data_IF_167980796955
#
_entry.id   IF_167980796955
#
_cell.length_a   1.000
_cell.length_b   1.000
_cell.length_c   1.000
_cell.angle_alpha   90.00
_cell.angle_beta   90.00
_cell.angle_gamma   90.00
#
_symmetry.space_group_name_H-M   'P 1'
#
loop_
_entity.id
_entity.type
_entity.pdbx_description
1 polymer ?
#
# COMPACT_ATOMS: atom_id res chain seq x y z
N UNK A 1 63.81 86.83 -46.91
CA UNK A 1 62.79 87.57 -46.44
C UNK A 1 61.72 87.44 -45.18
N UNK A 2 61.48 87.68 -44.38
CA UNK A 2 61.36 88.91 -43.41
C UNK A 2 59.73 89.25 -43.66
N UNK A 3 58.45 89.78 -42.81
CA UNK A 3 59.26 90.08 -41.48
C UNK A 3 57.69 90.19 -40.66
N UNK A 4 57.31 89.96 -39.43
CA UNK A 4 56.09 90.25 -38.54
C UNK A 4 55.11 88.78 -38.64
N UNK A 5 54.40 88.83 -37.24
CA UNK A 5 54.45 89.80 -36.08
C UNK A 5 53.32 90.18 -36.12
N UNK A 6 52.40 90.34 -35.10
CA UNK A 6 51.07 90.94 -34.05
C UNK A 6 50.18 90.94 -35.11
N UNK A 7 48.71 90.71 -34.85
CA UNK A 7 47.77 90.69 -34.35
C UNK A 7 47.17 89.93 -33.62
N UNK A 8 46.24 89.83 -32.61
CA UNK A 8 45.61 90.71 -31.49
C UNK A 8 45.02 90.57 -30.51
N UNK A 9 45.54 90.85 -29.20
CA UNK A 9 45.07 90.95 -27.96
C UNK A 9 43.25 91.09 -28.09
N UNK A 10 42.45 89.76 -27.66
CA UNK A 10 41.45 89.41 -26.99
C UNK A 10 40.85 88.58 -25.70
N UNK A 11 41.03 88.72 -24.48
CA UNK A 11 40.30 87.18 -23.47
C UNK A 11 41.39 86.84 -22.89
N UNK A 12 42.75 86.91 -22.03
CA UNK A 12 42.63 86.09 -20.89
C UNK A 12 41.02 86.14 -19.90
N UNK A 13 41.56 85.02 -19.29
CA UNK A 13 40.25 84.64 -18.07
C UNK A 13 39.45 83.53 -18.61
N UNK A 14 39.82 82.30 -18.31
CA UNK A 14 38.97 80.89 -18.44
C UNK A 14 40.13 79.84 -17.97
N UNK A 15 41.21 79.52 -17.35
CA UNK A 15 40.61 79.53 -15.09
C UNK A 15 39.89 78.59 -15.41
N UNK A 16 40.28 77.20 -14.67
CA UNK A 16 39.81 76.20 -14.12
C UNK A 16 38.11 76.07 -13.69
N UNK A 17 38.35 74.90 -13.42
CA UNK A 17 37.26 73.71 -13.21
C UNK A 17 35.92 73.34 -14.16
N UNK A 18 36.35 72.07 -14.63
CA UNK A 18 35.80 70.81 -14.80
C UNK A 18 36.53 69.06 -15.04
N UNK A 19 36.82 69.14 -13.90
CA UNK A 19 36.81 67.83 -13.14
C UNK A 19 35.64 68.01 -12.30
N UNK A 20 34.41 67.40 -12.79
CA UNK A 20 33.03 66.79 -12.45
C UNK A 20 33.06 65.51 -12.55
N UNK A 21 33.26 65.20 -11.49
CA UNK A 21 32.76 63.54 -11.01
C UNK A 21 31.78 63.29 -12.25
N UNK A 22 31.91 62.35 -13.31
CA UNK A 22 31.00 60.92 -13.55
C UNK A 22 30.86 59.99 -12.58
N UNK A 23 30.38 60.37 -11.48
CA UNK A 23 29.56 59.78 -9.91
C UNK A 23 28.55 59.38 -11.33
N UNK A 24 28.53 57.71 -11.87
CA UNK A 24 27.22 57.12 -11.99
C UNK A 24 26.82 56.46 -11.34
N UNK A 25 25.72 56.90 -10.78
CA UNK A 25 24.05 56.54 -9.80
C UNK A 25 24.37 54.92 -10.24
N UNK A 26 24.59 53.88 -9.56
CA UNK A 26 24.11 52.42 -9.79
C UNK A 26 22.91 52.50 -9.80
N UNK A 27 22.36 52.25 -10.54
CA UNK A 27 20.32 52.32 -10.53
C UNK A 27 20.28 50.65 -9.79
N UNK A 28 19.76 51.33 -8.53
CA UNK A 28 19.80 50.56 -7.67
C UNK A 28 17.92 49.61 -7.57
N UNK A 29 18.07 49.46 -8.70
CA UNK A 29 16.77 48.24 -9.27
C UNK A 29 16.04 47.61 -7.59
N UNK A 30 15.09 47.98 -6.75
CA UNK A 30 15.16 47.23 -5.45
C UNK A 30 15.09 45.89 -5.26
N UNK A 31 16.09 45.87 -4.50
CA UNK A 31 15.44 44.29 -4.04
C UNK A 31 14.20 43.67 -3.33
N UNK A 32 13.52 43.07 -4.67
CA UNK A 32 12.82 41.90 -3.97
C UNK A 32 13.03 40.93 -2.84
N UNK A 33 11.78 40.67 -1.72
CA UNK A 33 12.06 39.95 -0.50
C UNK A 33 11.88 38.87 -1.33
N UNK A 34 12.70 38.02 -0.14
CA UNK A 34 12.78 36.67 -0.19
C UNK A 34 11.32 36.06 0.29
N UNK A 35 10.91 35.07 -1.17
CA UNK A 35 10.02 34.44 -1.12
C UNK A 35 10.70 32.47 -1.01
N UNK A 36 9.97 32.15 0.49
CA UNK A 36 10.64 30.47 0.08
C UNK A 36 9.39 29.59 -0.39
N UNK A 37 9.05 29.45 -1.53
CA UNK A 37 7.70 28.43 -2.14
C UNK A 37 7.95 29.14 -3.37
N UNK A 38 6.66 28.76 -3.99
CA UNK A 38 6.43 28.96 -5.27
C UNK A 38 5.34 30.26 -5.56
N UNK A 39 4.39 30.19 -4.19
CA UNK A 39 3.21 30.83 -4.73
C UNK A 39 3.51 31.83 -3.77
N UNK A 40 3.02 31.10 -2.57
CA UNK A 40 2.90 32.02 -0.97
C UNK A 40 4.18 31.85 -0.54
N UNK A 41 4.51 32.47 0.59
CA UNK A 41 5.49 32.74 1.55
C UNK A 41 5.34 31.61 2.27
N UNK A 42 6.21 29.84 2.54
CA UNK A 42 6.22 29.21 3.06
C UNK A 42 6.78 29.28 4.72
N UNK A 43 5.83 29.58 5.64
CA UNK A 43 6.18 30.22 7.23
C UNK A 43 6.74 28.93 7.80
N UNK A 44 5.86 27.52 7.28
CA UNK A 44 6.38 26.33 8.16
C UNK A 44 6.20 25.14 7.36
N UNK A 45 7.41 23.79 7.56
CA UNK A 45 7.53 22.84 6.79
C UNK A 45 7.74 22.15 8.06
N UNK A 46 6.51 20.84 7.88
CA UNK A 46 6.75 19.93 8.46
C UNK A 46 7.12 18.69 7.64
N UNK A 47 8.16 17.98 8.37
CA UNK A 47 8.59 16.54 7.71
C UNK A 47 9.21 15.40 8.91
N UNK A 48 9.29 14.10 8.15
CA UNK A 48 9.83 13.21 8.74
C UNK A 48 10.86 12.95 8.94
N UNK A 49 11.58 11.95 10.40
CA UNK A 49 12.55 11.84 10.56
C UNK A 49 13.48 11.18 8.99
N UNK A 50 14.57 11.97 9.18
CA UNK A 50 15.94 11.55 7.86
C UNK A 50 14.73 11.82 6.26
N UNK A 51 13.72 11.79 6.34
CA UNK A 51 13.18 12.76 4.74
C UNK A 51 13.75 13.75 4.09
N UNK A 52 13.79 14.18 3.22
CA UNK A 52 14.23 15.92 2.39
C UNK A 52 12.90 16.34 1.88
N UNK A 53 12.69 17.49 1.77
CA UNK A 53 12.06 18.65 1.54
C UNK A 53 12.68 19.40 0.34
N UNK A 54 12.16 19.60 -0.88
CA UNK A 54 13.15 20.02 -1.55
C UNK A 54 12.25 21.46 -1.77
N UNK A 55 12.24 22.41 -1.73
CA UNK A 55 11.46 24.48 -1.70
C UNK A 55 12.28 25.27 -2.85
N UNK A 56 11.54 25.64 -3.77
CA UNK A 56 11.99 26.70 -4.67
C UNK A 56 12.08 28.04 -2.92
N UNK A 57 13.25 28.67 -4.03
CA UNK A 57 13.81 30.11 -3.45
C UNK A 57 13.35 31.40 -4.63
N UNK A 58 12.91 31.99 -4.15
CA UNK A 58 12.56 33.50 -5.61
C UNK A 58 13.28 34.54 -4.88
N UNK A 59 12.84 36.04 -5.61
CA UNK A 59 13.32 36.93 -5.09
C UNK A 59 14.63 37.06 -4.29
N UNK A 60 15.14 38.28 -3.72
CA UNK A 60 16.28 38.53 -3.47
C UNK A 60 17.45 38.87 -4.45
N UNK A 61 18.59 38.93 -4.45
CA UNK A 61 19.23 39.09 -5.75
C UNK A 61 19.91 37.24 -6.45
N UNK A 62 19.14 36.62 -6.33
CA UNK A 62 19.23 35.14 -6.42
C UNK A 62 20.77 34.45 -6.03
N UNK A 63 21.43 35.19 -5.12
CA UNK A 63 22.52 34.67 -4.49
C UNK A 63 22.16 33.93 -3.00
N UNK A 64 21.68 33.47 -2.74
CA UNK A 64 21.06 32.90 -1.52
C UNK A 64 21.60 32.27 -0.59
N UNK A 65 22.14 32.14 0.58
CA UNK A 65 22.44 31.48 1.75
C UNK A 65 21.26 31.39 2.90
N UNK A 66 21.42 30.54 4.09
CA UNK A 66 21.11 29.61 4.67
C UNK A 66 21.77 29.06 5.98
N UNK A 67 21.35 29.41 7.06
CA UNK A 67 22.12 29.25 8.12
C UNK A 67 20.46 28.55 8.88
N UNK A 68 20.49 26.81 9.77
CA UNK A 68 19.46 26.84 10.81
C UNK A 68 20.02 27.02 12.31
N UNK A 69 19.04 26.97 13.15
CA UNK A 69 19.22 27.48 14.47
C UNK A 69 19.83 26.07 15.57
N UNK A 70 19.52 25.29 14.76
CA UNK A 70 19.59 23.49 15.79
C UNK A 70 20.25 22.53 14.53
N UNK A 71 21.16 22.44 14.03
CA UNK A 71 21.30 21.66 13.25
C UNK A 71 20.93 19.79 13.04
N UNK A 72 21.07 19.57 14.50
CA UNK A 72 21.09 18.16 15.10
C UNK A 72 19.13 18.24 14.82
N UNK A 73 18.30 19.08 14.91
CA UNK A 73 16.73 18.76 14.55
C UNK A 73 17.12 18.68 13.05
N UNK A 74 17.59 19.63 12.00
CA UNK A 74 17.54 19.47 10.65
C UNK A 74 18.66 19.85 10.42
N UNK A 75 19.26 19.66 9.11
CA UNK A 75 19.90 19.68 8.06
C UNK A 75 19.51 20.40 6.78
N UNK A 76 19.92 22.11 6.72
CA UNK A 76 19.79 22.72 5.32
C UNK A 76 20.64 22.88 4.58
N UNK A 77 20.55 22.83 3.30
CA UNK A 77 21.15 23.17 1.84
C UNK A 77 21.07 23.62 0.87
N UNK A 78 21.70 24.82 0.56
CA UNK A 78 20.58 25.26 -1.04
C UNK A 78 21.93 25.22 -2.25
N UNK A 79 21.02 24.51 -3.07
CA UNK A 79 21.70 24.16 -4.19
C UNK A 79 21.18 25.33 -5.66
N UNK A 80 21.68 26.49 -6.22
CA UNK A 80 20.84 27.00 -6.71
C UNK A 80 19.76 28.23 -5.92
N UNK A 81 18.85 27.41 -6.82
CA UNK A 81 17.73 28.65 -7.04
C UNK A 81 16.70 27.45 -5.54
N UNK A 82 17.38 26.12 -5.13
CA UNK A 82 16.63 25.19 -4.80
C UNK A 82 16.87 24.65 -2.77
N UNK A 83 16.31 25.12 -2.01
CA UNK A 83 16.41 24.80 -0.35
C UNK A 83 16.32 23.30 -0.41
N UNK A 84 17.18 22.28 0.48
CA UNK A 84 16.75 21.49 0.99
C UNK A 84 16.95 21.39 2.26
N UNK A 85 15.56 20.99 3.13
CA UNK A 85 15.46 20.52 4.29
C UNK A 85 15.62 18.89 4.66
N UNK A 86 16.73 18.47 5.37
CA UNK A 86 16.47 17.12 6.02
C UNK A 86 16.22 17.14 7.15
N UNK A 87 14.88 16.49 7.88
CA UNK A 87 14.64 16.11 9.39
C UNK A 87 15.68 15.18 9.97
N UNK A 88 16.78 15.30 10.60
CA UNK A 88 17.70 14.49 11.71
C UNK A 88 16.83 14.11 12.94
N UNK A 89 16.26 14.35 13.93
CA UNK A 89 15.68 14.09 15.21
C UNK A 89 14.45 15.47 15.22
N UNK A 90 13.41 14.48 15.86
CA UNK A 90 12.74 15.05 16.17
C UNK A 90 12.10 16.32 17.02
N UNK A 91 11.94 17.43 16.84
CA UNK A 91 11.68 18.93 17.36
C UNK A 91 11.24 20.30 16.81
N UNK A 92 11.06 21.37 16.23
CA UNK A 92 11.31 22.18 16.05
C UNK A 92 12.52 23.24 16.30
N UNK A 93 12.93 23.43 14.92
CA UNK A 93 14.08 24.49 14.66
C UNK A 93 13.78 25.53 14.20
N UNK A 94 14.66 26.30 13.08
CA UNK A 94 14.37 27.41 12.14
C UNK A 94 15.57 27.45 11.17
N UNK A 95 15.39 27.73 10.26
CA UNK A 95 16.08 28.23 9.16
C UNK A 95 15.88 29.77 8.73
N UNK A 96 17.07 30.10 8.52
CA UNK A 96 17.09 32.10 8.11
C UNK A 96 17.63 31.62 6.70
N UNK A 97 17.34 31.93 5.49
CA UNK A 97 17.58 32.39 4.58
C UNK A 97 17.96 33.80 4.23
N UNK A 98 18.86 33.90 3.59
CA UNK A 98 19.11 35.38 3.69
C UNK A 98 19.80 35.26 2.12
N UNK A 99 19.31 36.46 1.62
CA UNK A 99 19.84 36.97 -0.13
C UNK A 99 20.19 38.17 -0.04
N UNK A 100 21.23 39.01 -0.01
CA UNK A 100 22.00 40.29 -0.33
C UNK A 100 21.24 40.82 1.22
N UNK A 101 20.76 41.92 1.45
CA UNK A 101 19.78 43.14 2.74
C UNK A 101 18.60 42.28 3.52
N UNK A 102 18.24 40.83 2.46
CA UNK A 102 17.09 40.65 2.80
C UNK A 102 16.70 39.18 3.44
N UNK A 103 16.02 39.21 4.35
CA UNK A 103 15.98 37.72 5.11
C UNK A 103 14.43 37.23 4.92
N UNK A 104 14.56 35.77 5.03
CA UNK A 104 13.32 34.98 5.44
C UNK A 104 13.63 33.91 6.19
N UNK A 105 12.48 33.72 7.29
CA UNK A 105 12.49 32.78 8.17
C UNK A 105 11.54 31.55 7.97
N UNK A 106 12.48 30.58 7.86
CA UNK A 106 10.95 28.93 7.34
C UNK A 106 11.00 28.19 8.87
N UNK A 107 10.08 28.45 9.83
CA UNK A 107 10.09 27.15 10.62
C UNK A 107 10.13 25.86 10.13
N UNK A 108 10.84 25.24 10.85
CA UNK A 108 10.88 23.25 10.58
C UNK A 108 10.65 22.82 12.21
N UNK A 109 9.40 21.79 11.71
CA UNK A 109 8.78 20.82 13.00
C UNK A 109 9.25 19.19 12.16
N UNK A 110 10.23 18.71 12.64
CA UNK A 110 10.24 17.15 12.51
C UNK A 110 9.50 16.59 13.30
N UNK A 111 8.60 15.71 12.87
CA UNK A 111 7.61 15.15 13.62
C UNK A 111 7.92 13.34 13.28
N UNK A 112 7.38 12.57 13.98
CA UNK A 112 7.72 11.42 14.40
C UNK A 112 6.59 10.82 12.90
N UNK A 113 6.24 10.00 12.18
CA UNK A 113 5.55 9.46 11.04
C UNK A 113 4.28 8.84 11.86
N UNK A 114 2.89 9.21 11.52
CA UNK A 114 1.87 8.97 12.14
C UNK A 114 1.70 7.46 11.52
N UNK A 115 1.43 6.12 12.55
CA UNK A 115 1.81 5.00 12.29
C UNK A 115 0.33 4.53 11.21
N UNK A 116 0.86 3.83 10.50
CA UNK A 116 -0.07 3.73 9.21
C UNK A 116 0.44 2.62 7.96
N UNK A 117 -0.35 1.20 7.88
CA UNK A 117 0.51 0.99 6.50
C UNK A 117 -0.04 1.47 5.75
N UNK A 118 0.68 1.30 4.42
CA UNK A 118 0.51 1.75 3.04
C UNK A 118 -0.85 1.61 2.32
N UNK A 119 -1.48 0.55 2.79
CA UNK A 119 -2.58 0.26 2.32
C UNK A 119 -3.40 -0.03 3.89
N UNK A 120 -4.82 0.15 3.55
CA UNK A 120 -6.09 -0.30 4.31
C UNK A 120 -6.08 -1.47 4.22
N UNK A 121 -6.86 -1.59 3.19
CA UNK A 121 -7.02 -2.97 2.28
C UNK A 121 -6.23 -3.68 1.13
N UNK A 122 -5.70 -4.53 1.13
CA UNK A 122 -5.58 -5.09 -0.07
C UNK A 122 -5.87 -6.38 -0.54
N UNK A 123 -5.97 -6.67 -2.19
CA UNK A 123 -6.86 -7.94 -2.71
C UNK A 123 -5.79 -9.13 -3.21
N UNK A 124 -5.56 -10.06 -2.64
CA UNK A 124 -4.31 -11.11 -3.28
C UNK A 124 -5.09 -12.56 -3.46
N UNK A 125 -4.19 -13.41 -3.92
CA UNK A 125 -4.58 -14.77 -4.64
C UNK A 125 -3.90 -15.66 -3.72
N UNK A 126 -4.24 -17.18 -3.61
CA UNK A 126 -3.55 -18.08 -2.60
C UNK A 126 -2.08 -18.88 -3.52
N UNK A 127 -1.33 -18.34 -2.97
CA UNK A 127 0.11 -19.43 -3.64
C UNK A 127 0.62 -18.74 -4.78
N UNK A 128 -0.09 -17.53 -5.29
CA UNK A 128 0.36 -16.77 -6.11
C UNK A 128 1.75 -16.04 -6.16
N UNK A 129 1.68 -14.78 -5.77
CA UNK A 129 3.36 -14.25 -5.47
C UNK A 129 3.40 -13.86 -4.09
N UNK A 130 4.60 -13.72 -3.43
CA UNK A 130 4.90 -12.74 -2.25
C UNK A 130 4.49 -11.55 -2.15
N UNK A 131 3.55 -10.48 -0.99
CA UNK A 131 3.46 -9.34 -1.58
C UNK A 131 4.20 -8.38 0.26
N UNK A 132 4.15 -7.46 -0.61
CA UNK A 132 5.27 -6.20 0.22
C UNK A 132 3.75 -5.27 0.79
N UNK A 133 3.69 -5.19 2.24
CA UNK A 133 3.44 -3.75 2.42
C UNK A 133 4.14 -2.72 3.47
N UNK A 134 4.26 -1.72 3.13
CA UNK A 134 5.46 -0.79 4.00
C UNK A 134 4.03 -0.35 5.65
N UNK A 135 4.75 -0.54 6.66
CA UNK A 135 4.06 -0.17 7.73
C UNK A 135 5.43 1.36 8.03
N UNK A 136 4.49 2.27 8.23
CA UNK A 136 5.56 3.48 8.78
C UNK A 136 4.77 4.17 10.16
N UNK A 137 5.47 4.61 10.98
CA UNK A 137 5.22 4.98 12.56
C UNK A 137 5.46 4.58 13.57
N UNK A 138 4.89 4.78 14.94
CA UNK A 138 4.63 3.52 16.13
C UNK A 138 5.42 3.38 17.03
N UNK A 139 7.28 4.09 16.57
CA UNK A 139 7.92 3.84 17.23
C UNK A 139 9.09 3.27 17.13
N UNK A 140 9.87 2.58 17.77
CA UNK A 140 10.97 1.66 17.61
C UNK A 140 10.31 0.47 17.76
N UNK A 141 9.62 -0.03 19.00
CA UNK A 141 8.70 -0.98 18.81
C UNK A 141 7.94 -1.39 18.54
N UNK A 142 7.30 -1.51 17.42
CA UNK A 142 5.95 -2.03 16.82
C UNK A 142 5.96 -3.50 16.95
N UNK A 143 4.55 -3.45 17.39
CA UNK A 143 4.19 -4.93 17.52
C UNK A 143 2.80 -5.03 16.64
N UNK A 144 2.93 -7.03 15.75
CA UNK A 144 1.61 -7.21 14.85
C UNK A 144 1.28 -8.12 15.69
N UNK A 145 -0.22 -8.12 15.35
CA UNK A 145 -1.15 -9.34 15.73
C UNK A 145 -2.22 -9.35 14.65
N UNK A 146 -2.42 -10.43 13.84
CA UNK A 146 -3.46 -11.20 13.20
C UNK A 146 -4.43 -11.80 13.46
N UNK A 147 -5.69 -11.73 13.08
CA UNK A 147 -6.76 -12.59 13.52
C UNK A 147 -6.80 -13.56 12.27
N UNK A 148 -6.44 -15.29 12.25
CA UNK A 148 -6.22 -15.54 11.35
C UNK A 148 -6.02 -17.31 11.71
N UNK A 149 -7.81 -17.69 12.59
CA UNK A 149 -8.20 -18.63 13.08
C UNK A 149 -7.64 -20.11 12.49
N UNK A 150 -7.66 -19.55 10.24
CA UNK A 150 -7.53 -20.92 9.97
C UNK A 150 -6.02 -21.17 9.37
N UNK A 151 -4.91 -20.00 9.90
CA UNK A 151 -3.72 -20.07 8.87
C UNK A 151 -4.29 -20.13 7.07
N UNK A 152 -4.70 -18.86 6.62
CA UNK A 152 -5.36 -17.98 5.50
C UNK A 152 -3.86 -17.62 5.37
N UNK A 153 -3.12 -16.96 6.31
CA UNK A 153 -1.93 -15.94 5.55
C UNK A 153 -0.59 -16.01 6.67
N UNK A 154 0.46 -16.38 6.08
CA UNK A 154 1.74 -16.47 6.69
C UNK A 154 2.38 -14.70 6.30
N UNK A 155 2.80 -14.22 7.67
CA UNK A 155 3.65 -13.38 7.39
C UNK A 155 4.81 -12.87 8.49
N UNK A 156 5.33 -12.27 7.53
CA UNK A 156 7.44 -11.71 8.28
C UNK A 156 7.39 -10.08 8.59
N UNK A 157 7.53 -10.08 9.75
CA UNK A 157 8.02 -8.57 9.46
C UNK A 157 9.37 -7.93 9.85
N UNK A 158 9.41 -7.57 9.30
CA UNK A 158 11.19 -6.71 9.48
C UNK A 158 11.41 -5.33 10.13
N UNK A 159 11.33 -5.05 11.14
CA UNK A 159 11.15 -3.33 11.98
C UNK A 159 12.29 -2.65 11.59
N UNK A 160 13.13 -3.14 11.05
CA UNK A 160 14.48 -2.57 10.61
C UNK A 160 14.08 -1.36 9.24
N UNK A 161 13.42 -2.17 8.47
CA UNK A 161 13.18 -2.14 7.27
C UNK A 161 11.25 -1.24 6.54
N UNK A 162 10.68 -1.49 7.79
CA UNK A 162 9.04 -1.08 8.15
C UNK A 162 8.21 -1.86 7.12
N UNK A 163 8.63 -3.16 6.48
CA UNK A 163 8.14 -4.04 5.68
C UNK A 163 8.07 -5.13 6.27
N UNK A 164 6.44 -5.53 6.11
CA UNK A 164 5.83 -6.62 6.50
C UNK A 164 5.66 -7.63 4.86
N UNK A 165 6.25 -8.97 5.11
CA UNK A 165 5.91 -9.63 4.07
C UNK A 165 4.76 -10.50 3.92
N UNK A 166 4.41 -10.96 3.23
CA UNK A 166 3.18 -11.64 3.43
C UNK A 166 2.63 -12.58 2.12
N UNK A 167 2.51 -14.00 3.04
CA UNK A 167 2.07 -15.02 1.82
C UNK A 167 0.61 -15.55 1.97
N UNK A 168 -0.26 -15.63 1.13
CA UNK A 168 -1.54 -16.09 1.23
C UNK A 168 -1.64 -17.47 1.01
N UNK A 169 -2.15 -18.28 1.97
CA UNK A 169 -2.26 -19.85 1.56
C UNK A 169 -4.00 -20.57 1.03
N UNK A 170 -4.48 -19.63 1.71
CA UNK A 170 -6.15 -20.18 1.52
C UNK A 170 -6.83 -18.91 1.19
N UNK A 171 -8.18 -19.02 0.62
CA UNK A 171 -9.41 -17.81 0.12
C UNK A 171 -9.87 -17.60 1.67
N UNK A 172 -10.09 -16.50 2.02
CA UNK A 172 -10.40 -15.70 3.11
C UNK A 172 -10.22 -14.80 3.52
N UNK A 173 -10.64 -13.91 4.36
CA UNK A 173 -10.19 -12.64 5.39
C UNK A 173 -9.41 -12.99 6.62
N UNK A 174 -8.08 -11.78 6.16
CA UNK A 174 -7.60 -11.64 7.80
C UNK A 174 -7.16 -9.80 7.78
N UNK A 175 -7.52 -9.63 9.11
CA UNK A 175 -6.97 -8.29 10.10
C UNK A 175 -5.87 -8.62 10.90
N UNK A 176 -4.98 -7.36 10.43
CA UNK A 176 -3.59 -7.45 10.81
C UNK A 176 -3.68 -6.37 11.32
N UNK A 177 -3.84 -6.09 13.30
CA UNK A 177 -3.37 -4.98 13.61
C UNK A 177 -1.94 -4.59 14.01
N UNK A 178 -1.30 -3.46 13.58
CA UNK A 178 -0.23 -2.81 14.23
C UNK A 178 -0.68 -1.88 15.34
N UNK A 179 0.22 -2.20 16.71
CA UNK A 179 0.29 -1.29 17.76
C UNK A 179 1.67 -1.07 17.88
N UNK A 180 1.62 0.71 17.85
CA UNK A 180 3.36 1.24 18.26
C UNK A 180 2.92 1.69 19.77
N UNK A 181 4.27 1.65 20.23
CA UNK A 181 5.19 2.47 21.45
C UNK A 181 3.83 2.99 22.39
N UNK A 182 3.22 4.59 21.60
CA UNK A 182 2.87 5.06 22.61
C UNK A 182 0.61 4.47 22.49
N UNK A 183 0.65 3.00 22.26
CA UNK A 183 -0.40 2.96 21.76
C UNK A 183 -1.79 2.60 20.75
N UNK A 184 -0.84 3.66 19.80
CA UNK A 184 -1.52 3.84 18.73
C UNK A 184 -1.66 2.43 18.10
N UNK A 185 -2.78 2.46 17.11
CA UNK A 185 -3.19 1.05 16.28
C UNK A 185 -3.49 1.62 14.49
N UNK A 186 -2.89 1.08 14.20
CA UNK A 186 -2.70 0.95 12.60
C UNK A 186 -4.03 -0.56 12.28
N UNK A 187 -4.65 -0.74 11.14
CA UNK A 187 -5.30 -1.95 10.53
C UNK A 187 -4.61 -1.64 8.99
N UNK A 188 -4.96 -3.08 9.05
CA UNK A 188 -4.49 -3.75 7.36
C UNK A 188 -5.69 -4.81 6.88
N UNK A 189 -6.69 -4.70 5.94
CA UNK A 189 -7.69 -5.90 5.66
C UNK A 189 -7.23 -6.41 4.60
N UNK A 190 -6.86 -7.70 4.65
CA UNK A 190 -5.76 -8.98 3.45
C UNK A 190 -7.33 -9.53 3.17
N UNK A 191 -7.64 -9.26 2.20
CA UNK A 191 -8.70 -10.36 1.42
C UNK A 191 -8.18 -11.18 0.91
N UNK A 192 -8.24 -12.59 0.69
CA UNK A 192 -7.78 -13.46 0.16
C UNK A 192 -8.78 -14.50 -0.79
N UNK A 193 -8.52 -14.17 -2.11
CA UNK A 193 -9.50 -14.41 -3.28
C UNK A 193 -9.22 -15.66 -4.25
N UNK A 194 -10.27 -16.16 -5.06
CA UNK A 194 -10.00 -17.18 -6.12
C UNK A 194 -10.34 -16.29 -7.00
N UNK A 195 -9.48 -16.47 -8.72
CA UNK A 195 -9.65 -15.15 -9.67
C UNK A 195 -10.94 -15.90 -10.57
N UNK A 196 -11.68 -16.99 -10.47
CA UNK A 196 -12.21 -17.60 -10.80
C UNK A 196 -13.39 -17.93 -10.08
N UNK A 197 -15.05 -18.45 -11.03
CA UNK A 197 -15.85 -19.42 -9.90
C UNK A 197 -15.97 -20.37 -10.10
N UNK A 198 -16.54 -21.50 -9.06
CA UNK A 198 -17.26 -22.38 -9.57
C UNK A 198 -18.74 -22.61 -10.26
N UNK A 199 -17.59 -23.08 -11.59
CA UNK A 199 -19.49 -23.08 -12.30
C UNK A 199 -19.77 -24.71 -12.10
N UNK A 200 -19.30 -25.81 -12.22
CA UNK A 200 -20.13 -27.24 -11.85
C UNK A 200 -20.03 -27.69 -10.55
N UNK A 201 -20.77 -28.69 -10.85
CA UNK A 201 -21.29 -29.35 -8.99
C UNK A 201 -19.49 -30.33 -9.11
N UNK A 202 -19.06 -30.46 -7.28
CA UNK A 202 -17.83 -30.60 -7.27
C UNK A 202 -17.19 -30.27 -5.67
N UNK A 203 -15.74 -30.41 -5.91
CA UNK A 203 -14.86 -30.22 -4.66
C UNK A 203 -13.95 -29.80 -5.14
N UNK A 204 -13.61 -28.03 -4.56
CA UNK A 204 -12.84 -26.97 -4.63
C UNK A 204 -11.77 -26.85 -3.75
N UNK A 205 -10.52 -26.86 -3.82
CA UNK A 205 -9.39 -26.29 -3.02
C UNK A 205 -10.08 -24.80 -2.80
N UNK A 206 -9.50 -23.94 -1.82
CA UNK A 206 -9.50 -22.87 -1.63
C UNK A 206 -8.20 -22.60 -2.14
N UNK A 207 -6.73 -22.91 -2.13
CA UNK A 207 -5.40 -23.17 -2.16
C UNK A 207 -4.54 -23.11 -3.13
N UNK A 208 -5.71 -22.51 -4.06
CA UNK A 208 -4.87 -21.93 -5.55
C UNK A 208 -5.76 -20.61 -5.84
N UNK A 209 -4.96 -19.90 -6.95
CA UNK A 209 -5.39 -18.84 -7.85
C UNK A 209 -6.53 -19.18 -8.48
N UNK A 210 -6.89 -20.49 -8.88
CA UNK A 210 -8.13 -20.80 -9.82
C UNK A 210 -8.74 -21.64 -9.25
N UNK A 211 -10.31 -21.84 -9.00
CA UNK A 211 -10.40 -23.29 -8.96
C UNK A 211 -10.77 -24.02 -10.07
N UNK A 212 -10.78 -23.81 -11.33
CA UNK A 212 -10.69 -24.42 -12.65
C UNK A 212 -9.11 -25.29 -12.59
N UNK A 213 -7.97 -24.86 -11.87
CA UNK A 213 -7.40 -25.57 -11.67
C UNK A 213 -6.75 -25.92 -9.76
N UNK A 214 -7.75 -25.90 -9.55
CA UNK A 214 -7.88 -26.51 -8.01
C UNK A 214 -9.18 -27.55 -7.46
N UNK A 215 -9.71 -28.18 -9.01
CA UNK A 215 -10.56 -28.93 -8.52
C UNK A 215 -10.06 -30.34 -8.14
N UNK A 216 -10.44 -30.61 -6.59
CA UNK A 216 -9.95 -31.68 -5.89
C UNK A 216 -10.68 -32.86 -6.33
N UNK A 217 -12.12 -32.30 -6.37
CA UNK A 217 -13.32 -33.58 -6.95
C UNK A 217 -14.28 -32.90 -8.07
N UNK A 218 -14.20 -33.16 -9.64
CA UNK A 218 -14.98 -32.83 -10.26
C UNK A 218 -16.40 -33.70 -10.50
N UNK A 219 -17.68 -33.52 -10.14
CA UNK A 219 -18.61 -34.08 -10.69
C UNK A 219 -19.03 -34.33 -11.77
N UNK A 220 -19.35 -36.02 -12.02
CA UNK A 220 -19.11 -36.17 -13.21
C UNK A 220 -20.69 -37.28 -13.06
N UNK A 221 -20.91 -37.64 -11.90
CA UNK A 221 -22.53 -38.63 -11.93
C UNK A 221 -22.35 -38.05 -10.44
N UNK A 222 -23.76 -37.62 -9.84
CA UNK A 222 -24.35 -37.41 -8.79
C UNK A 222 -25.48 -38.06 -8.68
N UNK A 223 -25.66 -38.77 -7.56
CA UNK A 223 -26.81 -39.17 -7.61
C UNK A 223 -27.31 -39.00 -5.79
N UNK A 224 -28.48 -38.15 -6.04
CA UNK A 224 -29.46 -37.73 -5.49
C UNK A 224 -30.31 -38.44 -4.22
N UNK A 225 -30.84 -38.88 -3.41
CA UNK A 225 -31.45 -39.50 -2.20
C UNK A 225 -32.23 -38.62 -1.47
N UNK A 226 -33.37 -38.40 -1.69
CA UNK A 226 -34.70 -37.72 -0.57
C UNK A 226 -34.44 -38.58 0.74
N UNK A 227 -34.13 -37.39 1.84
CA UNK A 227 -34.42 -37.51 3.33
C UNK A 227 -32.89 -38.08 3.93
N UNK A 228 -31.94 -37.89 2.68
CA UNK A 228 -30.40 -38.80 3.45
C UNK A 228 -29.64 -37.70 2.65
N UNK A 229 -29.27 -37.01 0.94
CA UNK A 229 -28.49 -35.98 0.63
C UNK A 229 -27.87 -36.30 -0.49
N UNK A 230 -26.68 -36.64 -1.26
CA UNK A 230 -26.30 -36.77 -2.42
C UNK A 230 -25.11 -37.41 -2.20
N UNK A 231 -24.83 -38.00 -3.31
CA UNK A 231 -23.36 -38.87 -3.62
C UNK A 231 -22.88 -37.97 -4.65
N UNK A 232 -21.36 -37.63 -4.77
CA UNK A 232 -20.75 -37.14 -6.28
C UNK A 232 -19.74 -38.57 -6.61
N UNK A 233 -19.58 -38.81 -7.75
CA UNK A 233 -18.46 -39.45 -8.49
C UNK A 233 -17.78 -38.61 -9.51
N UNK A 234 -16.64 -38.68 -9.55
CA UNK A 234 -16.07 -38.40 -10.37
C UNK A 234 -15.50 -38.90 -11.24
N UNK A 235 -16.32 -40.04 -11.65
CA UNK A 235 -16.44 -41.06 -12.95
C UNK A 235 -17.86 -41.32 -13.36
N UNK A 236 -17.84 -41.83 -14.74
CA UNK A 236 -19.77 -42.83 -14.87
C UNK A 236 -19.35 -43.93 -13.95
N UNK A 237 -18.45 -44.36 -13.56
CA UNK A 237 -18.57 -45.95 -12.74
C UNK A 237 -18.73 -45.29 -11.32
N UNK A 238 -20.10 -45.54 -10.81
CA UNK A 238 -20.92 -44.97 -9.29
C UNK A 238 -20.47 -45.82 -8.00
N UNK A 239 -19.78 -47.45 -8.77
CA UNK A 239 -18.86 -48.05 -7.62
C UNK A 239 -17.24 -47.70 -7.55
N UNK A 240 -16.71 -47.03 -8.24
CA UNK A 240 -15.36 -46.65 -8.43
C UNK A 240 -14.32 -47.45 -9.23
N UNK A 241 -13.18 -47.81 -8.32
CA UNK A 241 -12.24 -48.97 -8.95
C UNK A 241 -11.52 -48.20 -10.48
N UNK A 242 -10.05 -48.88 -10.25
CA UNK A 242 -9.25 -48.31 -11.96
C UNK A 242 -10.27 -48.16 -13.07
N UNK A 243 -10.25 -47.13 -13.27
CA UNK A 243 -10.24 -46.73 -14.62
C UNK A 243 -8.51 -46.64 -15.23
N UNK A 244 -8.27 -47.26 -16.71
CA UNK A 244 -6.96 -47.17 -16.88
C UNK A 244 -5.83 -45.91 -17.10
N UNK A 245 -6.63 -44.53 -16.34
CA UNK A 245 -5.79 -43.26 -16.30
C UNK A 245 -5.92 -42.93 -14.96
N UNK A 246 -6.88 -43.17 -13.82
CA UNK A 246 -7.12 -42.57 -12.77
C UNK A 246 -8.16 -43.98 -11.88
N UNK A 247 -8.42 -43.26 -10.38
CA UNK A 247 -8.98 -44.15 -9.79
C UNK A 247 -10.67 -43.65 -9.59
N UNK A 248 -11.65 -44.04 -9.84
CA UNK A 248 -12.78 -43.55 -9.87
C UNK A 248 -13.27 -43.71 -8.20
N UNK A 249 -13.27 -42.39 -7.83
CA UNK A 249 -13.58 -41.96 -6.48
C UNK A 249 -15.31 -41.31 -6.10
N UNK A 250 -15.63 -41.18 -5.18
CA UNK A 250 -17.08 -41.19 -4.36
C UNK A 250 -16.71 -40.03 -3.30
N UNK A 251 -18.11 -38.67 -3.28
CA UNK A 251 -18.00 -37.99 -1.85
C UNK A 251 -19.27 -38.26 -1.52
N UNK A 252 -19.83 -38.65 -0.32
CA UNK A 252 -21.03 -38.79 -0.06
C UNK A 252 -21.53 -37.75 0.80
N UNK A 253 -22.39 -37.04 0.85
CA UNK A 253 -22.44 -35.61 1.79
C UNK A 253 -24.04 -35.88 1.88
N UNK A 254 -24.38 -35.84 3.99
CA UNK A 254 -25.61 -36.09 4.56
C UNK A 254 -25.73 -35.23 5.43
N UNK A 255 -26.54 -34.90 6.13
CA UNK A 255 -27.96 -34.64 5.39
C UNK A 255 -27.75 -33.90 4.16
N UNK A 256 -28.94 -34.03 3.41
CA UNK A 256 -29.12 -32.95 2.30
C UNK A 256 -29.42 -31.18 2.97
N UNK A 257 -29.43 -30.60 1.83
CA UNK A 257 -29.48 -29.07 2.49
C UNK A 257 -30.77 -29.01 1.97
N UNK A 258 -31.10 -28.32 3.11
CA UNK A 258 -32.61 -28.17 2.93
C UNK A 258 -32.94 -26.23 2.99
N UNK A 259 -33.76 -25.71 2.58
CA UNK A 259 -33.79 -24.47 2.61
C UNK A 259 -32.58 -23.59 3.31
N UNK A 260 -31.33 -23.56 2.32
CA UNK A 260 -30.54 -22.70 3.21
C UNK A 260 -30.64 -21.35 3.29
N UNK A 261 -30.00 -20.67 3.87
CA UNK A 261 -29.84 -19.40 3.95
C UNK A 261 -28.65 -18.83 4.14
N UNK A 262 -28.04 -17.54 3.05
CA UNK A 262 -26.74 -17.38 3.23
C UNK A 262 -25.57 -16.79 4.27
N UNK A 263 -25.20 -17.71 5.14
CA UNK A 263 -24.29 -17.68 6.08
C UNK A 263 -24.59 -18.08 7.31
N UNK A 264 -25.93 -19.28 6.73
CA UNK A 264 -26.06 -20.58 7.96
C UNK A 264 -25.19 -21.54 8.04
N UNK A 265 -24.51 -22.08 9.21
CA UNK A 265 -23.60 -23.30 9.53
C UNK A 265 -24.31 -24.38 8.93
N UNK A 266 -24.12 -25.40 8.81
CA UNK A 266 -24.71 -26.38 8.65
C UNK A 266 -23.61 -27.74 8.81
N UNK A 267 -24.15 -28.35 9.90
CA UNK A 267 -23.14 -29.87 9.79
C UNK A 267 -23.52 -30.92 8.75
N UNK A 268 -22.14 -31.26 8.55
CA UNK A 268 -22.22 -32.77 7.23
C UNK A 268 -21.71 -33.42 8.25
N UNK A 269 -21.86 -34.78 7.91
CA UNK A 269 -20.97 -36.32 7.44
C UNK A 269 -20.49 -36.37 6.10
N UNK A 270 -19.41 -35.94 5.81
CA UNK A 270 -18.68 -36.60 4.75
C UNK A 270 -17.70 -37.82 4.22
N UNK A 271 -18.11 -38.74 3.56
CA UNK A 271 -17.91 -40.11 3.17
C UNK A 271 -16.85 -40.33 1.92
N UNK A 272 -16.10 -40.73 1.99
CA UNK A 272 -15.32 -40.88 0.92
C UNK A 272 -15.64 -42.47 0.89
N UNK A 273 -15.37 -42.78 -0.86
CA UNK A 273 -15.55 -44.36 -1.08
C UNK A 273 -15.00 -44.74 -2.34
N UNK A 274 -14.17 -45.67 -2.01
CA UNK A 274 -13.62 -46.27 -3.87
C UNK A 274 -11.87 -45.19 -3.93
N UNK A 275 -11.30 -44.88 -3.30
CA UNK A 275 -10.20 -44.08 -3.47
C UNK A 275 -9.24 -45.04 -1.59
N UNK A 276 -7.97 -45.50 -2.24
CA UNK A 276 -7.29 -45.57 -1.20
C UNK A 276 -6.49 -44.29 -0.17
N UNK A 277 -6.37 -43.32 -0.80
CA UNK A 277 -6.51 -41.73 -0.25
C UNK A 277 -7.59 -41.06 -0.32
N UNK A 278 -8.04 -40.16 0.31
CA UNK A 278 -9.27 -39.68 0.84
C UNK A 278 -9.40 -38.31 0.22
N UNK A 279 -9.73 -37.90 -1.10
CA UNK A 279 -10.12 -36.93 -1.50
C UNK A 279 -10.35 -35.73 -0.52
N UNK A 280 -11.45 -35.96 0.51
CA UNK A 280 -11.33 -34.84 1.40
C UNK A 280 -11.71 -36.19 2.64
N UNK A 281 -10.71 -36.59 3.77
CA UNK A 281 -10.86 -37.37 4.57
C UNK A 281 -12.84 -37.46 5.37
N UNK A 282 -13.17 -38.67 5.93
CA UNK A 282 -13.87 -38.83 6.15
C UNK A 282 -14.43 -38.46 7.33
N UNK A 283 -15.88 -37.80 7.65
CA UNK A 283 -16.30 -37.13 9.35
C UNK A 283 -17.08 -36.30 9.48
N UNK A 284 -17.18 -35.35 10.59
CA UNK A 284 -17.77 -34.62 10.55
C UNK A 284 -17.86 -32.85 10.08
N UNK A 285 -17.93 -32.04 9.52
CA UNK A 285 -17.59 -30.89 9.23
C UNK A 285 -18.94 -29.68 8.92
N UNK A 286 -18.42 -28.56 10.10
CA UNK A 286 -19.74 -27.47 10.10
C UNK A 286 -18.93 -26.78 8.66
N UNK A 287 -20.13 -26.86 7.77
CA UNK A 287 -19.91 -25.73 6.86
C UNK A 287 -20.79 -24.80 6.46
N UNK A 288 -20.26 -23.76 5.76
CA UNK A 288 -21.00 -22.12 6.04
C UNK A 288 -21.62 -21.80 4.66
N UNK A 289 -23.12 -22.12 4.53
CA UNK A 289 -23.73 -21.42 3.03
C UNK A 289 -22.84 -20.08 2.67
N UNK A 290 -22.49 -20.31 1.76
CA UNK A 290 -21.73 -19.22 0.92
C UNK A 290 -22.49 -18.10 -0.27
N UNK A 291 -22.82 -19.52 -1.21
CA UNK A 291 -23.38 -19.01 -2.32
C UNK A 291 -24.65 -19.83 -2.07
N UNK A 292 -26.04 -19.46 -2.70
CA UNK A 292 -27.63 -20.00 -2.87
C UNK A 292 -27.65 -19.89 -4.71
N UNK A 293 -27.73 -20.42 -5.59
CA UNK A 293 -28.38 -20.20 -6.90
C UNK A 293 -29.50 -20.80 -6.86
N UNK A 294 -30.41 -19.90 -6.90
CA UNK A 294 -31.66 -20.38 -6.98
C UNK A 294 -32.34 -20.63 -8.37
N UNK A 295 -31.57 -20.25 -9.54
CA UNK A 295 -31.65 -20.44 -10.97
C UNK A 295 -31.03 -22.21 -11.17
N UNK A 296 -30.55 -22.67 -10.53
CA UNK A 296 -29.93 -23.56 -11.17
C UNK A 296 -30.28 -24.90 -9.50
N UNK A 297 -30.90 -24.32 -8.10
CA UNK A 297 -31.37 -25.24 -6.81
C UNK A 297 -30.06 -25.77 -6.35
N UNK A 298 -28.99 -25.15 -6.53
CA UNK A 298 -27.43 -25.12 -6.36
C UNK A 298 -27.17 -24.46 -5.11
N UNK A 299 -26.10 -24.79 -4.32
CA UNK A 299 -25.37 -24.10 -3.38
C UNK A 299 -24.14 -24.38 -2.94
N UNK A 300 -22.93 -23.03 -2.88
CA UNK A 300 -22.15 -23.31 -2.77
C UNK A 300 -21.41 -23.29 -1.27
N UNK A 301 -21.29 -24.85 -0.52
CA UNK A 301 -21.06 -25.10 1.09
C UNK A 301 -19.13 -24.58 1.28
N UNK A 302 -18.73 -23.67 2.35
CA UNK A 302 -17.56 -23.18 2.65
C UNK A 302 -16.92 -24.13 3.92
N UNK A 303 -15.96 -24.72 3.47
CA UNK A 303 -14.87 -25.17 4.63
C UNK A 303 -14.00 -24.00 4.76
N UNK A 304 -12.97 -23.67 5.29
CA UNK A 304 -11.50 -22.64 4.90
C UNK A 304 -10.40 -23.42 4.07
N UNK A 305 -10.48 -24.49 3.74
CA UNK A 305 -9.94 -25.63 3.10
C UNK A 305 -10.37 -25.77 1.53
N UNK A 306 -11.79 -25.90 1.72
CA UNK A 306 -12.23 -26.70 0.21
C UNK A 306 -13.75 -26.17 0.39
N UNK A 307 -14.25 -25.81 -0.93
CA UNK A 307 -15.66 -25.59 -0.67
C UNK A 307 -16.51 -26.42 -1.46
N UNK A 308 -17.55 -27.08 -1.53
CA UNK A 308 -18.55 -27.63 -2.05
C UNK A 308 -19.88 -27.31 -2.99
N UNK A 309 -20.01 -27.85 -4.30
CA UNK A 309 -20.76 -27.49 -5.03
C UNK A 309 -22.11 -28.47 -5.18
N UNK A 310 -23.08 -28.70 -4.80
CA UNK A 310 -24.17 -29.44 -4.74
C UNK A 310 -25.26 -28.86 -4.75
N UNK A 311 -26.69 -29.53 -5.05
CA UNK A 311 -28.30 -29.19 -5.07
C UNK A 311 -28.59 -28.71 -3.91
N UNK A 312 -29.43 -28.18 -3.49
CA UNK A 312 -30.19 -27.96 -2.43
C UNK A 312 -32.06 -28.18 -2.13
N UNK A 313 -32.61 -28.41 -1.53
CA UNK A 313 -34.08 -28.96 -1.74
C UNK A 313 -35.14 -27.98 -1.02
N UNK A 314 -36.12 -27.56 -1.49
CA UNK A 314 -37.11 -26.67 -0.79
C UNK A 314 -38.09 -26.83 -0.37
N UNK A 315 -38.33 -27.45 1.04
CA UNK A 315 -39.61 -28.66 1.43
C UNK A 315 -39.41 -28.28 2.93
#
# INVERSE_FOLDING_TARGET
MTTKATTLYTSLVALLLFSFQSCKEEDKTPISDIKIGKEEMLKEVALNRQTERKILLSGGNGKFRVNVEDSRIASVSISRDTLRVKGLFEGETFATVTSHDKRARLKISVVPPTLGFSHDSIVVYPKDQIFYVSLAGGGENVTLKKVDPHNILSMRWNGRTGILEMHAHYEGAVDITATGENGTEAKLHVKVKVADEIIEPGVYGTDRKYYSSNEIMRCVMMVEKEGFGVTMHNSARPYGGWITTYNGASLQITPEVINPKLGDIIEVDLLNKGNEEPIIASGKYSLTIEEIREKTGTVILRHPRFKVHIPYYTR
#
